data_IF_390071901523
#
_entry.id   IF_390071901523
#
_cell.length_a   1.000
_cell.length_b   1.000
_cell.length_c   1.000
_cell.angle_alpha   90.00
_cell.angle_beta   90.00
_cell.angle_gamma   90.00
#
_symmetry.space_group_name_H-M   'P 1'
#
loop_
_entity.id
_entity.type
_entity.pdbx_description
1 polymer ?
#
# COMPACT_ATOMS: atom_id res chain seq x y z
N UNK A 1 -8.41 -62.15 68.77
CA UNK A 1 -6.64 -61.25 68.11
C UNK A 1 -7.52 -60.94 66.91
N UNK A 2 -7.71 -59.75 66.74
CA UNK A 2 -6.42 -58.72 67.71
C UNK A 2 -5.47 -58.50 66.27
N UNK A 3 -5.53 -58.47 64.85
CA UNK A 3 -4.46 -58.26 64.33
C UNK A 3 -4.59 -56.32 63.82
N UNK A 4 -3.63 -55.68 64.70
CA UNK A 4 -3.97 -54.79 64.88
C UNK A 4 -2.82 -53.67 63.28
N UNK A 5 -3.07 -52.75 62.66
CA UNK A 5 -2.80 -51.63 62.07
C UNK A 5 -1.53 -51.63 61.83
N UNK A 6 -0.99 -52.24 60.73
CA UNK A 6 0.71 -51.46 60.08
C UNK A 6 0.32 -50.05 59.79
N UNK A 7 1.20 -49.47 60.44
CA UNK A 7 1.30 -47.91 60.11
C UNK A 7 1.97 -47.54 58.64
N UNK A 8 2.37 -48.57 57.84
CA UNK A 8 2.94 -48.24 56.50
C UNK A 8 1.64 -47.57 55.37
N UNK A 9 0.44 -48.27 55.64
CA UNK A 9 -0.98 -47.59 54.69
C UNK A 9 -1.30 -46.03 54.92
N UNK A 10 -1.26 -46.00 56.24
CA UNK A 10 -0.87 -44.00 56.93
C UNK A 10 -0.20 -43.34 55.98
N UNK A 11 1.25 -43.52 56.19
CA UNK A 11 2.47 -42.88 55.21
C UNK A 11 2.13 -42.53 53.67
N UNK A 12 1.79 -44.23 53.34
CA UNK A 12 1.44 -43.82 51.72
C UNK A 12 0.39 -43.13 51.18
N UNK A 13 -0.71 -43.64 51.82
CA UNK A 13 -1.89 -42.66 51.96
C UNK A 13 -1.81 -41.07 51.84
N UNK A 14 -0.75 -40.66 52.97
CA UNK A 14 -0.46 -39.47 52.98
C UNK A 14 0.64 -38.80 51.79
N UNK A 15 1.38 -39.51 51.13
CA UNK A 15 2.21 -39.40 50.22
C UNK A 15 1.41 -39.05 48.87
N UNK A 16 0.53 -40.20 48.73
CA UNK A 16 -0.64 -39.95 47.71
C UNK A 16 -1.62 -38.90 47.47
N UNK A 17 -2.04 -38.14 49.33
CA UNK A 17 -2.44 -37.18 49.37
C UNK A 17 -1.53 -35.86 48.45
N UNK A 18 -0.41 -35.58 49.19
CA UNK A 18 0.06 -34.66 49.02
C UNK A 18 0.84 -34.68 47.20
N UNK A 19 1.03 -35.48 46.50
CA UNK A 19 1.06 -35.97 45.16
C UNK A 19 0.02 -35.13 44.41
N UNK A 20 -1.15 -35.60 45.00
CA UNK A 20 -2.52 -35.07 44.26
C UNK A 20 -2.71 -33.56 44.66
N UNK A 21 -2.25 -33.29 45.77
CA UNK A 21 -2.61 -32.13 46.28
C UNK A 21 -1.15 -31.28 45.27
N UNK A 22 0.20 -31.87 45.20
CA UNK A 22 0.67 -30.87 44.20
C UNK A 22 0.23 -30.66 42.63
N UNK A 23 -0.42 -31.90 42.03
CA UNK A 23 -1.10 -32.19 40.97
C UNK A 23 -1.98 -31.26 40.73
N UNK A 24 -2.68 -31.24 41.68
CA UNK A 24 -3.81 -29.75 42.16
C UNK A 24 -3.50 -28.48 42.06
N UNK A 25 -2.53 -28.01 42.70
CA UNK A 25 -1.81 -26.87 42.95
C UNK A 25 -1.32 -26.50 41.47
N UNK A 26 -0.71 -27.38 40.66
CA UNK A 26 0.22 -27.64 39.07
C UNK A 26 -1.77 -27.20 38.12
N UNK A 27 -2.80 -27.50 38.33
CA UNK A 27 -4.16 -27.91 37.88
C UNK A 27 -4.75 -26.82 37.49
N UNK A 28 -4.93 -26.05 39.00
CA UNK A 28 -5.78 -25.47 39.57
C UNK A 28 -5.00 -24.17 38.94
N UNK A 29 -5.27 -23.72 37.52
CA UNK A 29 -4.71 -22.51 36.80
C UNK A 29 -4.27 -21.63 37.44
N UNK A 30 -3.34 -20.56 37.34
CA UNK A 30 -3.26 -19.59 37.16
C UNK A 30 -4.61 -18.31 36.73
N UNK A 31 -5.18 -18.20 37.68
CA UNK A 31 -6.52 -17.71 37.40
C UNK A 31 -6.27 -15.96 37.77
N UNK A 32 -4.99 -16.03 38.11
CA UNK A 32 -4.37 -14.48 37.66
C UNK A 32 -2.66 -14.42 38.12
N UNK A 33 -1.95 -14.56 36.93
CA UNK A 33 -0.64 -14.96 36.98
C UNK A 33 -0.38 -12.93 36.56
N UNK A 34 0.28 -12.27 37.19
CA UNK A 34 0.56 -11.07 36.86
C UNK A 34 2.01 -11.09 36.82
N UNK A 35 2.91 -11.34 35.44
CA UNK A 35 4.36 -11.16 35.29
C UNK A 35 4.63 -9.41 35.43
N UNK A 36 4.87 -9.29 36.68
CA UNK A 36 5.24 -7.78 37.22
C UNK A 36 6.69 -7.27 36.56
N UNK A 37 7.59 -7.89 36.18
CA UNK A 37 8.93 -7.69 36.13
C UNK A 37 9.64 -9.32 35.64
N UNK A 38 10.24 -8.87 33.88
CA UNK A 38 10.87 -10.51 33.35
C UNK A 38 10.41 -10.37 31.65
N UNK A 39 10.44 -11.34 31.09
CA UNK A 39 9.44 -11.35 29.93
C UNK A 39 9.28 -12.99 30.07
N UNK A 40 8.17 -13.18 28.74
CA UNK A 40 7.99 -14.37 28.70
C UNK A 40 8.45 -14.75 27.27
N UNK A 41 8.68 -15.99 27.74
CA UNK A 41 9.98 -16.75 26.58
C UNK A 41 8.97 -18.22 26.01
N UNK A 42 8.09 -18.09 24.87
CA UNK A 42 7.53 -19.09 24.66
C UNK A 42 8.62 -19.94 23.71
N UNK A 43 8.64 -21.46 23.82
CA UNK A 43 9.24 -22.60 23.60
C UNK A 43 8.73 -23.64 22.51
N UNK A 44 9.87 -23.99 21.81
CA UNK A 44 9.37 -25.22 21.14
C UNK A 44 7.29 -25.40 20.56
N UNK A 45 7.26 -24.11 20.15
CA UNK A 45 5.54 -24.22 19.30
C UNK A 45 4.99 -23.61 20.08
N UNK A 46 4.99 -23.27 21.58
CA UNK A 46 4.31 -22.77 22.15
C UNK A 46 3.46 -21.27 21.77
N UNK A 47 2.40 -21.19 21.91
CA UNK A 47 1.32 -20.14 21.57
C UNK A 47 0.92 -19.73 22.79
N UNK A 48 0.64 -18.36 22.85
CA UNK A 48 0.01 -17.21 23.39
C UNK A 48 -1.62 -17.33 22.71
N UNK A 49 -2.70 -17.82 23.62
CA UNK A 49 -4.48 -17.69 22.99
C UNK A 49 -4.66 -17.21 23.92
N UNK A 50 -5.96 -16.08 23.58
CA UNK A 50 -6.88 -15.83 24.24
C UNK A 50 -8.06 -16.22 24.14
N UNK A 51 -9.76 -16.62 24.47
CA UNK A 51 -10.40 -16.97 24.91
C UNK A 51 -11.73 -16.08 25.23
N UNK A 52 -12.71 -15.65 24.59
CA UNK A 52 -13.47 -15.02 25.56
C UNK A 52 -14.39 -16.06 26.52
N UNK A 53 -15.71 -16.06 26.61
CA UNK A 53 -16.64 -15.90 27.60
C UNK A 53 -17.69 -16.85 26.80
N UNK A 54 -17.39 -17.44 25.16
CA UNK A 54 -18.40 -17.97 24.42
C UNK A 54 -17.40 -19.17 23.65
N UNK A 55 -15.76 -19.29 24.38
CA UNK A 55 -14.94 -19.98 23.88
C UNK A 55 -14.14 -19.25 22.40
N UNK A 56 -14.47 -17.85 21.76
CA UNK A 56 -13.87 -17.92 20.56
C UNK A 56 -12.89 -17.00 20.51
N UNK A 57 -11.91 -17.87 20.41
CA UNK A 57 -10.32 -17.05 20.01
C UNK A 57 -10.41 -15.70 19.73
N UNK A 58 -9.89 -14.78 20.76
CA UNK A 58 -10.12 -13.20 20.27
C UNK A 58 -8.46 -12.83 19.99
N UNK A 59 -7.68 -13.58 20.22
CA UNK A 59 -5.85 -14.16 20.15
C UNK A 59 -5.29 -14.80 19.85
N UNK A 60 -4.65 -14.79 19.09
CA UNK A 60 -3.87 -15.74 18.93
C UNK A 60 -2.08 -15.55 18.53
N UNK A 61 -1.14 -15.98 18.79
CA UNK A 61 0.11 -16.20 18.65
C UNK A 61 0.54 -16.89 18.34
N UNK A 62 0.95 -17.87 17.64
CA UNK A 62 2.22 -19.13 17.42
C UNK A 62 1.73 -19.78 15.73
N UNK A 63 2.41 -20.63 16.09
CA UNK A 63 2.54 -21.77 14.92
C UNK A 63 0.91 -22.04 14.41
N UNK A 64 0.53 -21.86 12.75
CA UNK A 64 -0.59 -22.54 12.28
C UNK A 64 -0.23 -24.11 12.12
N UNK A 65 -1.73 -24.71 11.38
CA UNK A 65 -1.38 -26.06 10.89
C UNK A 65 0.15 -26.45 10.30
N UNK A 66 0.52 -25.66 9.39
CA UNK A 66 2.01 -25.85 8.45
C UNK A 66 3.05 -25.34 9.39
N UNK A 67 2.86 -25.26 10.95
CA UNK A 67 4.04 -24.63 11.44
C UNK A 67 4.38 -23.15 10.99
N UNK A 68 3.88 -22.26 10.53
CA UNK A 68 4.45 -20.84 10.44
C UNK A 68 3.91 -20.11 11.41
N UNK A 69 4.40 -19.21 11.58
CA UNK A 69 4.00 -18.13 12.61
C UNK A 69 2.88 -17.31 12.24
N UNK A 70 2.26 -17.01 13.21
CA UNK A 70 0.73 -16.56 12.67
C UNK A 70 0.32 -15.53 14.06
N UNK A 71 -0.43 -14.74 13.56
CA UNK A 71 -0.72 -13.81 14.50
C UNK A 71 -2.36 -13.58 14.15
N UNK A 72 -3.13 -13.87 14.96
CA UNK A 72 -5.22 -13.37 14.62
C UNK A 72 -5.50 -12.67 15.76
N UNK A 73 -6.00 -11.48 15.04
CA UNK A 73 -7.18 -10.72 16.60
C UNK A 73 -8.15 -10.83 15.57
N UNK A 74 -9.20 -11.09 16.57
CA UNK A 74 -11.23 -11.08 16.19
C UNK A 74 -11.66 -10.57 17.17
N UNK A 75 -12.68 -10.13 16.53
CA UNK A 75 -14.33 -8.96 17.20
C UNK A 75 -14.76 -11.04 17.79
N UNK A 76 -15.78 -10.01 18.57
CA UNK A 76 -15.93 -11.37 19.53
C UNK A 76 -17.07 -11.98 18.75
N UNK A 77 -17.60 -11.68 17.41
CA UNK A 77 -18.21 -12.87 16.54
C UNK A 77 -17.29 -13.30 15.83
N UNK A 78 -16.34 -13.35 16.03
CA UNK A 78 -14.98 -14.21 15.41
C UNK A 78 -14.62 -14.19 14.27
N UNK A 79 -14.76 -12.40 13.64
CA UNK A 79 -14.28 -11.58 12.12
C UNK A 79 -13.08 -11.41 12.79
N UNK A 80 -12.49 -11.57 12.04
CA UNK A 80 -11.33 -11.20 11.79
C UNK A 80 -11.16 -9.86 12.05
N UNK A 81 -9.92 -9.10 12.89
CA UNK A 81 -9.38 -7.76 13.24
C UNK A 81 -8.40 -7.48 12.32
N UNK A 82 -7.50 -8.09 13.03
CA UNK A 82 -5.71 -8.72 12.07
C UNK A 82 -5.38 -9.70 11.99
N UNK A 83 -4.88 -10.12 11.05
CA UNK A 83 -4.61 -11.34 10.90
C UNK A 83 -2.91 -11.42 10.25
N UNK A 84 -2.09 -12.44 10.13
CA UNK A 84 -1.36 -12.55 9.39
C UNK A 84 -1.88 -13.77 8.18
N UNK A 85 -1.13 -13.64 7.12
CA UNK A 85 -2.02 -14.72 5.88
C UNK A 85 -0.80 -14.87 4.55
N UNK A 86 -1.08 -15.78 3.40
CA UNK A 86 -0.25 -15.90 2.73
C UNK A 86 -0.99 -15.60 1.30
N UNK A 87 -0.17 -14.66 0.23
CA UNK A 87 -0.78 -14.33 -0.71
C UNK A 87 -0.96 -15.48 -1.59
N UNK A 88 -1.36 -15.44 -2.83
CA UNK A 88 -1.55 -16.21 -3.66
C UNK A 88 -0.41 -16.73 -4.78
N UNK A 89 0.75 -15.68 -4.19
CA UNK A 89 1.67 -15.80 -4.69
C UNK A 89 3.28 -16.45 -3.61
N UNK A 90 2.43 -17.35 -2.26
CA UNK A 90 3.24 -17.70 -1.38
C UNK A 90 3.93 -16.41 -0.29
N UNK A 91 3.77 -15.35 -0.32
CA UNK A 91 4.27 -14.32 0.38
C UNK A 91 3.35 -14.31 1.64
N UNK A 92 3.77 -14.00 2.76
CA UNK A 92 3.57 -13.77 3.65
C UNK A 92 3.16 -12.50 4.05
N UNK A 93 1.84 -12.09 4.85
CA UNK A 93 1.76 -10.56 4.74
C UNK A 93 0.56 -10.71 6.11
N UNK A 94 0.74 -9.43 6.83
CA UNK A 94 -0.24 -9.12 7.61
C UNK A 94 -1.29 -8.24 7.09
N UNK A 95 -2.68 -8.09 7.43
CA UNK A 95 -3.69 -7.48 7.29
C UNK A 95 -4.86 -7.16 8.51
N UNK A 96 -5.11 -5.65 8.47
CA UNK A 96 -6.39 -5.12 9.17
C UNK A 96 -7.65 -5.47 8.01
N UNK A 97 -8.81 -5.77 8.61
CA UNK A 97 -9.94 -6.14 8.25
C UNK A 97 -10.88 -4.96 9.00
N UNK A 98 -12.08 -5.04 8.41
CA UNK A 98 -13.58 -4.06 8.52
C UNK A 98 -14.24 -5.55 8.94
N UNK A 99 -15.67 -5.13 9.33
CA UNK A 99 -16.22 -6.13 10.23
C UNK A 99 -17.10 -7.03 8.93
N UNK A 100 -16.72 -6.65 7.78
CA UNK A 100 -17.21 -7.18 6.52
C UNK A 100 -15.86 -8.14 5.94
N UNK A 101 -14.89 -8.59 7.12
CA UNK A 101 -13.74 -8.99 6.37
C UNK A 101 -12.80 -9.07 5.49
N UNK A 102 -13.50 -7.46 4.73
CA UNK A 102 -12.53 -6.70 3.69
C UNK A 102 -11.34 -6.10 4.55
N UNK A 103 -10.12 -5.89 3.64
CA UNK A 103 -8.45 -5.37 4.12
C UNK A 103 -8.97 -4.05 4.00
N UNK A 104 -8.33 -3.23 4.84
CA UNK A 104 -8.92 -1.96 5.12
C UNK A 104 -6.88 -1.33 5.09
N UNK A 105 -6.25 -2.12 5.25
CA UNK A 105 -4.87 -1.95 5.62
C UNK A 105 -4.00 -3.86 5.53
N UNK A 106 -2.76 -3.34 4.58
CA UNK A 106 -2.08 -4.48 4.38
C UNK A 106 -0.79 -4.37 4.35
N UNK A 107 0.52 -5.39 4.31
CA UNK A 107 1.15 -4.91 3.39
C UNK A 107 0.92 -5.16 1.93
N UNK A 108 2.11 -5.73 1.09
CA UNK A 108 1.80 -5.73 -0.52
C UNK A 108 1.55 -6.75 -0.97
N UNK A 109 1.49 -8.15 0.35
CA UNK A 109 1.74 -9.25 -0.87
C UNK A 109 0.23 -9.66 -0.60
N UNK A 110 -1.08 -8.79 0.20
CA UNK A 110 -2.25 -9.77 0.18
C UNK A 110 -2.91 -9.37 -1.57
N UNK A 111 -2.79 -7.71 -1.61
CA UNK A 111 -3.54 -7.34 -2.70
C UNK A 111 -2.77 -6.73 -4.25
N UNK A 112 -0.98 -7.11 -3.88
CA UNK A 112 -0.81 -6.12 -4.89
C UNK A 112 -0.47 -4.67 -4.50
N UNK A 113 -1.41 -4.27 -4.01
CA UNK A 113 -1.73 -2.70 -4.11
C UNK A 113 -2.02 -2.52 -2.21
N UNK A 114 -0.78 -2.64 -1.34
CA UNK A 114 -1.23 -2.89 -0.31
C UNK A 114 -0.72 -1.05 0.70
N UNK A 115 -0.84 -0.54 1.47
CA UNK A 115 -0.87 1.01 2.26
C UNK A 115 1.08 1.00 2.17
N UNK A 116 1.72 0.02 1.92
CA UNK A 116 3.63 0.00 1.78
C UNK A 116 3.30 0.61 -0.03
N UNK A 117 2.69 0.47 -0.57
CA UNK A 117 2.76 1.03 -1.99
C UNK A 117 1.60 2.05 -2.78
N UNK A 118 1.12 3.06 -1.93
CA UNK A 118 0.02 4.14 -2.89
C UNK A 118 0.45 4.85 -3.74
N UNK A 119 -0.44 4.89 -5.25
CA UNK A 119 -0.17 5.82 -5.91
C UNK A 119 -0.11 6.89 -5.24
N UNK A 120 0.70 7.96 -5.64
CA UNK A 120 0.63 9.47 -4.61
C UNK A 120 0.23 10.20 -6.03
N UNK A 121 -0.98 10.91 -5.87
CA UNK A 121 -1.18 12.18 -7.12
C UNK A 121 -0.09 13.15 -6.89
N UNK A 122 0.28 13.44 -8.22
CA UNK A 122 0.53 14.97 -8.43
C UNK A 122 -0.31 15.79 -9.02
N UNK A 123 -0.29 16.50 -8.39
CA UNK A 123 -1.64 17.60 -8.93
C UNK A 123 -0.91 18.62 -10.01
N UNK A 124 -1.28 18.27 -11.51
CA UNK A 124 -0.23 19.23 -12.59
C UNK A 124 -1.92 20.09 -12.84
N UNK A 125 -1.30 21.26 -12.89
CA UNK A 125 -2.00 22.33 -14.00
C UNK A 125 -1.67 23.04 -15.19
N UNK A 126 -2.42 23.41 -15.67
CA UNK A 126 -2.49 23.30 -17.29
C UNK A 126 -2.07 24.93 -17.43
N UNK A 127 -0.92 25.63 -18.06
CA UNK A 127 -0.44 26.84 -18.16
C UNK A 127 -0.43 27.42 -19.26
N UNK A 128 -1.44 26.55 -20.14
CA UNK A 128 -1.65 27.51 -21.35
C UNK A 128 -3.37 27.17 -21.57
N UNK A 129 -3.63 28.66 -22.77
CA UNK A 129 -5.60 28.47 -23.16
C UNK A 129 -5.53 27.76 -24.43
N UNK A 130 -5.72 26.52 -23.88
CA UNK A 130 -6.80 25.68 -25.20
C UNK A 130 -7.20 26.32 -26.10
N UNK A 131 -7.57 26.56 -27.28
CA UNK A 131 -7.93 27.35 -28.46
C UNK A 131 -8.22 26.30 -29.52
N UNK A 132 -9.55 26.50 -30.08
CA UNK A 132 -9.76 25.81 -31.08
C UNK A 132 -9.58 26.27 -32.51
N UNK A 133 -9.31 25.46 -32.98
CA UNK A 133 -8.61 25.14 -34.58
C UNK A 133 -9.49 26.09 -35.66
N UNK A 134 -10.42 26.69 -35.41
CA UNK A 134 -10.24 27.60 -36.54
C UNK A 134 -11.42 28.81 -36.08
N UNK A 135 -12.53 28.99 -34.98
CA UNK A 135 -13.34 30.06 -34.82
C UNK A 135 -13.84 30.71 -33.37
N UNK A 136 -12.85 31.42 -32.73
CA UNK A 136 -13.55 32.28 -31.76
C UNK A 136 -12.76 33.37 -31.70
N UNK A 137 -13.25 34.57 -31.95
CA UNK A 137 -12.72 36.19 -31.52
C UNK A 137 -13.05 36.87 -30.27
N UNK A 138 -13.58 35.88 -29.41
CA UNK A 138 -14.22 36.74 -28.17
C UNK A 138 -13.78 35.74 -27.05
N UNK A 139 -12.74 35.13 -27.26
CA UNK A 139 -11.40 34.72 -25.94
C UNK A 139 -12.11 34.36 -24.58
N UNK A 140 -13.50 33.53 -24.58
CA UNK A 140 -13.86 32.68 -23.93
C UNK A 140 -13.48 31.31 -24.32
N UNK A 141 -13.31 30.31 -23.38
CA UNK A 141 -12.78 28.84 -23.95
C UNK A 141 -14.37 27.75 -24.14
N UNK A 142 -13.98 27.03 -25.46
CA UNK A 142 -14.91 26.31 -25.89
C UNK A 142 -15.10 24.90 -24.41
N UNK A 143 -15.95 23.78 -25.07
CA UNK A 143 -15.92 22.44 -24.30
C UNK A 143 -14.87 22.05 -25.31
N UNK A 144 -13.81 21.04 -25.09
CA UNK A 144 -13.71 19.84 -25.27
C UNK A 144 -13.16 18.45 -25.21
N UNK A 145 -12.90 17.70 -26.11
CA UNK A 145 -12.46 16.10 -25.56
C UNK A 145 -11.15 16.22 -24.90
N UNK A 146 -10.28 17.24 -25.24
CA UNK A 146 -8.98 17.53 -24.54
C UNK A 146 -8.38 18.59 -25.06
N UNK A 147 -7.41 18.75 -24.10
CA UNK A 147 -6.79 20.07 -24.50
C UNK A 147 -5.69 20.23 -25.55
N UNK A 148 -5.81 21.12 -26.40
CA UNK A 148 -4.78 21.30 -27.62
C UNK A 148 -4.39 22.91 -27.63
N UNK A 149 -2.99 22.70 -28.49
CA UNK A 149 -2.20 24.04 -28.87
C UNK A 149 -2.07 23.91 -30.22
N UNK A 150 -1.64 24.79 -30.72
CA UNK A 150 -1.57 25.01 -32.36
C UNK A 150 0.74 25.08 -32.07
N UNK A 151 0.70 24.75 -32.73
CA UNK A 151 2.27 24.47 -33.09
C UNK A 151 2.68 25.34 -33.28
N UNK A 152 2.39 26.02 -34.15
CA UNK A 152 3.03 27.94 -34.35
C UNK A 152 3.13 28.48 -33.10
N UNK A 153 2.28 28.14 -31.85
CA UNK A 153 2.68 29.02 -30.90
C UNK A 153 4.05 28.15 -29.64
N UNK A 154 4.34 27.24 -29.97
CA UNK A 154 5.04 26.19 -29.06
C UNK A 154 6.68 26.88 -29.98
N UNK A 155 7.25 27.92 -29.61
CA UNK A 155 8.17 28.45 -30.53
C UNK A 155 9.67 27.86 -30.05
N UNK A 156 9.30 27.68 -28.52
CA UNK A 156 10.53 26.48 -28.02
C UNK A 156 10.16 25.43 -27.33
N UNK A 157 11.10 24.51 -26.44
CA UNK A 157 10.70 24.38 -25.71
C UNK A 157 9.56 24.73 -24.37
N UNK A 158 8.15 24.61 -24.44
CA UNK A 158 7.48 25.24 -23.70
C UNK A 158 6.56 24.36 -22.51
N UNK A 159 6.45 24.98 -21.44
CA UNK A 159 5.82 23.90 -20.27
C UNK A 159 4.51 24.28 -20.66
N UNK A 160 3.77 23.33 -20.62
CA UNK A 160 2.36 23.02 -20.43
C UNK A 160 1.43 22.56 -19.50
N UNK A 161 2.13 21.85 -18.84
CA UNK A 161 1.31 21.65 -17.69
C UNK A 161 2.81 21.52 -16.53
N UNK A 162 2.10 22.19 -14.90
CA UNK A 162 3.73 21.97 -13.98
C UNK A 162 2.47 22.00 -12.74
N UNK A 163 3.00 21.20 -11.61
CA UNK A 163 2.80 21.39 -10.61
C UNK A 163 3.86 21.25 -9.04
N UNK A 164 3.83 21.03 -7.83
CA UNK A 164 4.30 20.66 -7.05
C UNK A 164 4.05 19.39 -6.59
N UNK A 165 5.38 18.51 -6.01
CA UNK A 165 4.80 17.25 -5.22
C UNK A 165 6.05 17.07 -4.03
N UNK A 166 5.47 16.66 -3.18
CA UNK A 166 6.45 15.57 -2.15
C UNK A 166 6.42 14.84 -2.66
N UNK A 167 8.24 14.47 -2.89
CA UNK A 167 8.44 13.45 -3.58
C UNK A 167 8.71 12.11 -2.34
N UNK A 168 7.75 11.02 -2.13
CA UNK A 168 7.78 10.41 -1.79
C UNK A 168 8.17 8.55 -2.26
N UNK A 169 8.14 8.56 -3.42
CA UNK A 169 8.57 7.26 -4.33
C UNK A 169 9.28 7.81 -5.15
N UNK A 170 10.32 6.75 -5.79
CA UNK A 170 11.25 7.04 -6.88
C UNK A 170 10.50 6.74 -8.29
N UNK A 171 9.96 6.63 -8.73
CA UNK A 171 9.21 6.25 -9.87
C UNK A 171 7.40 6.98 -9.93
N UNK A 172 7.60 7.90 -11.40
CA UNK A 172 6.93 8.72 -11.73
C UNK A 172 6.09 8.25 -13.09
N UNK A 173 4.73 8.45 -13.07
CA UNK A 173 4.47 7.84 -14.30
C UNK A 173 3.04 8.80 -14.52
N UNK A 174 2.82 9.51 -15.74
CA UNK A 174 1.65 10.48 -16.19
C UNK A 174 0.51 9.35 -17.38
N UNK A 175 -0.50 9.55 -17.56
CA UNK A 175 -1.78 9.25 -17.79
C UNK A 175 -1.93 10.35 -18.58
N UNK A 176 -2.28 10.33 -19.64
CA UNK A 176 -2.94 11.48 -20.91
C UNK A 176 -3.22 11.55 -22.18
N UNK A 177 -3.34 12.17 -23.18
CA UNK A 177 -3.57 12.72 -24.48
C UNK A 177 -2.39 13.00 -24.96
N UNK A 178 -2.14 12.14 -25.61
CA UNK A 178 -1.08 12.61 -26.73
C UNK A 178 -0.79 12.61 -28.28
N UNK A 179 0.18 13.31 -28.66
CA UNK A 179 0.59 13.23 -30.34
C UNK A 179 -0.43 14.79 -30.88
N UNK A 180 -0.18 14.37 -32.00
CA UNK A 180 -0.62 14.88 -33.10
C UNK A 180 -2.81 14.91 -32.97
N UNK A 181 -3.05 16.06 -32.93
CA UNK A 181 -4.53 16.39 -33.02
C UNK A 181 -5.06 16.57 -34.63
N UNK A 182 -4.14 17.29 -34.84
CA UNK A 182 -4.64 18.17 -36.65
C UNK A 182 -3.31 17.99 -37.34
N UNK A 183 -2.90 17.96 -38.41
CA UNK A 183 -1.96 18.35 -39.26
C UNK A 183 -0.93 17.43 -39.05
N UNK A 184 0.47 17.78 -38.97
CA UNK A 184 1.85 17.39 -39.20
C UNK A 184 2.48 17.70 -38.35
N UNK A 185 2.84 17.69 -37.21
CA UNK A 185 3.08 18.48 -36.20
C UNK A 185 4.98 17.15 -35.84
N UNK A 186 5.74 17.50 -35.69
CA UNK A 186 6.85 16.63 -34.64
C UNK A 186 6.62 16.85 -33.81
N UNK A 187 6.44 15.97 -32.40
CA UNK A 187 6.16 16.48 -31.70
C UNK A 187 7.01 15.70 -30.42
N UNK A 188 7.45 16.50 -29.21
CA UNK A 188 8.53 15.88 -28.04
C UNK A 188 7.65 16.34 -27.18
N UNK A 189 7.38 15.84 -25.87
CA UNK A 189 7.29 15.70 -24.83
C UNK A 189 8.23 15.45 -23.71
N UNK A 190 8.74 16.16 -22.80
CA UNK A 190 9.69 15.50 -21.62
C UNK A 190 8.75 16.02 -20.51
N UNK A 191 9.22 15.09 -19.20
CA UNK A 191 8.69 14.90 -17.99
C UNK A 191 9.82 15.41 -17.33
N UNK A 192 10.18 17.09 -16.69
CA UNK A 192 11.10 17.26 -16.35
C UNK A 192 10.68 17.01 -14.16
N UNK A 193 11.24 17.30 -13.42
CA UNK A 193 11.38 17.37 -11.99
C UNK A 193 12.55 17.95 -11.38
N UNK A 194 12.21 19.42 -10.74
CA UNK A 194 13.41 19.82 -10.22
C UNK A 194 13.56 20.50 -11.56
N UNK A 195 13.31 20.77 -12.55
CA UNK A 195 14.01 21.36 -14.05
C UNK A 195 15.36 20.22 -14.59
N UNK A 196 15.63 18.84 -13.83
CA UNK A 196 16.15 18.30 -14.54
C UNK A 196 15.19 17.15 -15.41
N UNK A 197 15.26 16.84 -16.56
CA UNK A 197 14.34 15.96 -17.84
C UNK A 197 14.50 14.09 -17.01
N UNK A 198 13.43 13.79 -16.75
CA UNK A 198 13.47 12.36 -16.12
C UNK A 198 12.75 11.50 -17.03
N UNK A 199 12.30 12.30 -18.41
CA UNK A 199 11.81 10.85 -19.44
C UNK A 199 11.31 12.21 -20.67
N UNK A 200 11.35 11.43 -21.83
CA UNK A 200 10.90 12.00 -22.99
C UNK A 200 10.05 10.91 -23.90
N UNK A 201 9.01 11.27 -24.70
CA UNK A 201 8.44 10.70 -25.83
C UNK A 201 7.78 11.59 -27.07
N UNK A 202 7.38 11.01 -27.93
CA UNK A 202 7.48 11.30 -29.13
C UNK A 202 6.03 10.35 -29.89
N UNK A 203 5.43 10.36 -29.42
CA UNK A 203 3.88 9.71 -29.91
C UNK A 203 3.84 10.40 -31.74
N UNK A 204 3.45 9.54 -32.42
CA UNK A 204 3.40 10.56 -33.89
C UNK A 204 1.68 10.06 -34.49
N UNK A 205 1.36 9.75 -33.92
CA UNK A 205 -0.53 9.78 -33.58
C UNK A 205 -1.57 9.89 -32.34
N UNK A 206 -2.70 10.74 -32.32
CA UNK A 206 -3.13 10.80 -31.40
C UNK A 206 -3.53 9.67 -30.38
N UNK A 207 -2.71 9.37 -29.49
CA UNK A 207 -2.92 8.37 -28.53
C UNK A 207 -3.20 8.81 -27.11
N UNK A 208 -4.13 7.67 -26.52
CA UNK A 208 -4.22 8.01 -24.97
C UNK A 208 -3.73 7.05 -24.21
N UNK A 209 -2.39 7.21 -23.41
CA UNK A 209 -1.50 6.23 -22.94
C UNK A 209 -0.67 6.90 -21.96
N UNK A 210 -0.08 5.69 -21.25
CA UNK A 210 0.53 5.85 -20.04
C UNK A 210 1.98 6.17 -20.51
N UNK A 211 2.61 6.81 -20.11
CA UNK A 211 4.11 6.63 -20.58
C UNK A 211 4.98 7.25 -18.93
N UNK A 212 6.52 6.90 -18.86
CA UNK A 212 6.96 6.28 -17.93
C UNK A 212 6.90 4.33 -17.56
N UNK A 213 7.36 3.67 -16.15
CA UNK A 213 7.76 4.88 -15.37
C UNK A 213 9.01 5.31 -15.71
N UNK A 214 9.06 6.81 -15.20
CA UNK A 214 10.81 7.76 -14.96
C UNK A 214 11.11 7.50 -13.91
N UNK A 215 12.08 7.08 -13.63
CA UNK A 215 12.91 7.59 -12.28
C UNK A 215 13.41 9.21 -11.68
N UNK A 216 13.09 9.00 -10.10
CA UNK A 216 12.82 10.19 -9.72
C UNK A 216 13.35 9.99 -8.26
N UNK A 217 14.23 9.01 -8.16
CA UNK A 217 14.93 8.61 -6.99
C UNK A 217 15.84 9.90 -6.11
N UNK A 218 16.37 9.99 -7.07
CA UNK A 218 17.53 11.56 -6.30
C UNK A 218 16.53 12.45 -5.91
N UNK A 219 15.53 12.46 -6.08
CA UNK A 219 14.04 13.60 -5.54
C UNK A 219 13.38 13.05 -3.91
N UNK A 220 13.49 11.77 -3.77
CA UNK A 220 12.94 11.15 -2.54
C UNK A 220 13.14 11.68 -1.35
N UNK A 221 12.16 12.19 -0.91
CA UNK A 221 12.38 12.76 0.98
C UNK A 221 12.35 14.39 0.74
N UNK A 222 12.21 14.95 -0.59
CA UNK A 222 12.28 16.64 -0.78
C UNK A 222 11.15 16.79 -0.93
N UNK A 223 10.43 18.13 -0.49
CA UNK A 223 9.23 18.98 -0.82
C UNK A 223 9.06 19.60 -1.19
N UNK A 224 7.82 20.03 -2.09
CA UNK A 224 7.50 21.00 -2.79
C UNK A 224 8.40 21.24 -4.25
N UNK A 225 9.01 19.77 -4.73
CA UNK A 225 9.53 19.89 -5.82
C UNK A 225 8.79 20.32 -6.97
N UNK A 226 9.11 21.05 -8.14
CA UNK A 226 7.84 21.40 -9.31
C UNK A 226 8.78 20.20 -10.03
N UNK A 227 7.37 19.44 -11.05
CA UNK A 227 7.48 19.20 -11.41
C UNK A 227 6.63 19.30 -12.76
N UNK A 228 7.21 19.47 -14.00
CA UNK A 228 6.28 19.77 -15.62
C UNK A 228 7.03 19.42 -16.28
N UNK A 229 5.61 19.23 -17.44
CA UNK A 229 5.95 18.41 -18.74
C UNK A 229 5.76 19.86 -19.43
N UNK A 230 6.70 19.42 -20.75
CA UNK A 230 7.12 20.23 -21.58
C UNK A 230 7.07 19.93 -22.84
N UNK A 231 7.03 20.53 -23.75
CA UNK A 231 6.79 20.33 -25.35
C UNK A 231 7.89 21.08 -25.98
N UNK A 232 8.44 20.49 -26.86
CA UNK A 232 8.89 21.04 -28.40
C UNK A 232 8.11 20.48 -29.25
N UNK A 233 7.77 21.38 -30.66
CA UNK A 233 6.98 21.04 -31.46
C UNK A 233 8.49 22.11 -32.93
N UNK A 234 8.18 20.58 -34.09
CA UNK A 234 8.42 21.28 -35.30
C UNK A 234 7.18 21.04 -36.64
N UNK A 235 7.58 21.43 -37.57
CA UNK A 235 6.34 21.45 -38.80
C UNK A 235 4.93 22.92 -38.15
N UNK A 236 3.81 22.10 -38.87
CA UNK A 236 2.68 22.87 -38.60
C UNK A 236 1.29 21.46 -38.32
N UNK A 237 0.42 22.02 -37.73
CA UNK A 237 -0.25 21.54 -37.20
C UNK A 237 -1.07 21.78 -35.28
N UNK A 238 -1.82 20.85 -34.69
CA UNK A 238 -1.98 20.93 -33.72
C UNK A 238 -1.31 19.81 -32.36
N UNK A 239 -1.09 20.26 -31.85
CA UNK A 239 -0.74 19.34 -30.40
C UNK A 239 -1.43 18.85 -29.58
N UNK A 240 -1.60 17.68 -29.04
CA UNK A 240 -3.05 17.39 -27.62
C UNK A 240 -2.04 17.13 -26.98
N UNK A 241 -2.45 18.00 -25.91
CA UNK A 241 -1.50 18.05 -24.19
C UNK A 241 -2.76 17.40 -23.20
N UNK A 242 -3.20 17.00 -23.18
CA UNK A 242 -4.20 16.93 -21.55
C UNK A 242 -3.67 16.12 -20.75
N UNK A 243 -3.17 15.88 -19.46
CA UNK A 243 -3.03 15.30 -18.31
C UNK A 243 -4.14 14.89 -17.88
N UNK A 244 -4.51 13.49 -17.99
CA UNK A 244 -5.76 12.93 -17.18
C UNK A 244 -5.08 12.42 -15.27
N UNK A 245 -3.33 12.03 -15.31
CA UNK A 245 -3.18 11.67 -13.96
C UNK A 245 -1.67 11.68 -14.30
N UNK A 246 -1.17 12.04 -13.14
CA UNK A 246 0.07 12.15 -12.64
C UNK A 246 0.29 10.88 -11.30
N UNK A 247 1.27 9.97 -11.28
CA UNK A 247 1.29 9.73 -10.01
C UNK A 247 2.76 9.36 -9.41
N UNK A 248 3.28 9.49 -8.22
CA UNK A 248 4.48 8.65 -7.63
C UNK A 248 3.88 7.54 -7.32
N UNK A 249 4.91 6.16 -7.65
CA UNK A 249 4.47 4.95 -6.97
C UNK A 249 6.18 4.25 -6.66
N UNK A 250 5.71 3.09 -5.56
CA UNK A 250 6.99 2.55 -5.19
C UNK A 250 7.78 1.45 -5.90
N UNK A 251 6.93 0.84 -7.28
CA UNK A 251 7.49 -0.39 -7.80
C UNK A 251 7.24 0.58 -9.46
N UNK A 252 8.08 -0.06 -10.27
CA UNK A 252 7.86 -0.21 -12.30
C UNK A 252 7.14 -0.90 -12.73
#
# INVERSE_FOLDING_TARGET
MGQINQPSNLLDRIKRAEQQIQRLWKSVGLASATISRGGLTLLQDAFLRMVDDNDTEVLYFGPDTDGRQIMRIRREDGSRIMFTGKSAGGRDFWALADSTGRIVASDDAATGKGLARPWLPVQLYQHFVPRTITTHTDGLGEVYGYSTIDAAKIGAEVVLWEGNASVSHPWLTVFGVWGRAAGTPNITYRLKVDGVQVGSWSPTVLETSWQGAFDVSAQVGTDWVPVSLTVSTTGTGVVACQVLGCYLHQTM
#
